data_IF_971818050373
#
_entry.id   IF_971818050373
#
_cell.length_a   1.000
_cell.length_b   1.000
_cell.length_c   1.000
_cell.angle_alpha   90.00
_cell.angle_beta   90.00
_cell.angle_gamma   90.00
#
_symmetry.space_group_name_H-M   'P 1'
#
loop_
_entity.id
_entity.type
_entity.pdbx_description
1 polymer ?
#
# COMPACT_ATOMS: atom_id res chain seq x y z
N UNK A 1 -10.78 5.11 -9.01
CA UNK A 1 -10.30 4.44 -8.51
C UNK A 1 -10.40 4.78 -6.90
N UNK A 2 -11.03 4.31 -6.27
CA UNK A 2 -11.37 4.74 -4.86
C UNK A 2 -10.19 4.69 -3.99
N UNK A 3 -9.60 5.25 -3.18
CA UNK A 3 -8.30 5.17 -2.37
C UNK A 3 -8.84 4.25 -1.68
N UNK A 4 -8.63 3.24 -1.50
CA UNK A 4 -8.62 1.84 -0.51
C UNK A 4 -7.68 2.31 0.66
N UNK A 5 -7.99 2.38 2.20
CA UNK A 5 -7.61 2.51 3.45
C UNK A 5 -6.73 1.71 3.31
N UNK A 6 -5.46 2.56 4.16
CA UNK A 6 -4.57 1.49 4.71
C UNK A 6 -4.80 0.78 6.04
N UNK A 7 -4.00 -0.70 4.95
CA UNK A 7 -3.98 -2.14 6.20
C UNK A 7 -2.91 -1.33 7.10
N UNK A 8 -3.03 -1.84 8.32
CA UNK A 8 -2.41 -2.42 9.27
C UNK A 8 -1.90 -3.45 9.88
N UNK A 9 -0.82 -3.97 9.92
CA UNK A 9 -0.87 -5.13 11.24
C UNK A 9 0.34 -5.15 12.38
N UNK A 10 0.03 -5.83 13.30
CA UNK A 10 0.54 -5.93 14.58
C UNK A 10 1.93 -6.57 14.16
N UNK A 11 3.18 -5.57 14.83
CA UNK A 11 4.43 -6.15 14.85
C UNK A 11 4.91 -7.29 15.38
N UNK A 12 3.87 -8.05 15.99
CA UNK A 12 4.33 -9.48 16.87
C UNK A 12 4.00 -9.96 16.58
N UNK A 13 2.69 -10.32 16.16
CA UNK A 13 2.20 -11.55 15.46
C UNK A 13 1.33 -11.30 14.24
N UNK A 14 1.93 -10.18 13.23
CA UNK A 14 1.43 -10.13 11.89
C UNK A 14 -0.12 -9.99 11.97
N UNK A 15 -0.92 -10.11 12.92
CA UNK A 15 -2.57 -9.76 12.98
C UNK A 15 -3.02 -8.83 12.14
N UNK A 16 -3.70 -8.56 11.14
CA UNK A 16 -4.52 -7.30 10.33
C UNK A 16 -5.24 -6.33 11.34
N UNK A 17 -5.02 -5.22 11.17
CA UNK A 17 -5.55 -4.36 12.54
C UNK A 17 -6.34 -3.09 11.58
N UNK A 18 -8.22 -3.02 11.68
CA UNK A 18 -8.44 -2.57 11.31
C UNK A 18 -9.24 -1.26 12.36
N UNK A 19 -9.12 0.23 12.32
CA UNK A 19 -9.06 1.16 13.62
C UNK A 19 -10.29 1.85 12.99
N UNK A 20 -11.00 2.18 13.11
CA UNK A 20 -12.04 3.24 13.05
C UNK A 20 -11.74 4.88 13.17
N UNK A 21 -10.71 4.72 14.52
CA UNK A 21 -9.94 6.00 15.20
C UNK A 21 -8.43 5.68 15.08
N UNK A 22 -7.83 6.89 15.26
CA UNK A 22 -6.67 7.01 15.50
C UNK A 22 -6.26 6.59 16.82
N UNK A 23 -5.16 5.56 16.72
CA UNK A 23 -5.02 4.90 17.66
C UNK A 23 -4.38 5.05 18.96
N UNK A 24 -4.74 4.96 20.03
CA UNK A 24 -3.91 5.24 20.92
C UNK A 24 -2.86 5.09 22.22
N UNK A 25 -2.57 5.41 23.04
CA UNK A 25 -0.78 4.95 23.73
C UNK A 25 -0.77 3.38 24.26
N UNK A 26 -2.43 3.57 24.43
CA UNK A 26 -2.98 2.22 25.52
C UNK A 26 -3.57 0.96 24.64
N UNK A 27 -3.50 1.47 23.64
CA UNK A 27 -4.42 -0.09 22.47
C UNK A 27 -3.22 -0.99 22.49
N UNK A 28 -3.49 -2.45 22.49
CA UNK A 28 -3.23 -3.23 22.02
C UNK A 28 -3.55 -4.41 21.30
N UNK A 29 -2.56 -5.28 20.87
CA UNK A 29 -3.20 -6.42 19.69
C UNK A 29 -4.02 -7.34 20.55
N UNK A 30 -5.31 -7.33 19.66
CA UNK A 30 -6.60 -8.05 20.12
C UNK A 30 -6.23 -9.27 20.07
N UNK A 31 -4.96 -10.16 19.23
CA UNK A 31 -4.66 -11.43 19.62
C UNK A 31 -3.50 -11.78 20.30
N UNK A 32 -2.62 -11.00 20.37
CA UNK A 32 -1.33 -11.34 20.91
C UNK A 32 -1.14 -10.33 22.35
N UNK A 33 -1.79 -9.14 22.52
CA UNK A 33 -2.16 -8.35 23.68
C UNK A 33 -0.81 -7.35 23.45
N UNK A 34 0.14 -7.66 22.93
CA UNK A 34 1.36 -6.32 22.53
C UNK A 34 0.73 -4.93 22.16
N UNK A 35 1.63 -3.90 22.77
CA UNK A 35 1.68 -2.82 22.29
C UNK A 35 1.47 -2.28 21.09
N UNK A 36 0.41 -1.67 20.50
CA UNK A 36 0.08 -1.42 19.41
C UNK A 36 0.81 0.27 19.00
N UNK A 37 0.94 1.23 19.79
CA UNK A 37 1.64 2.43 20.03
C UNK A 37 3.43 2.47 20.73
N UNK A 38 3.21 0.92 19.88
CA UNK A 38 5.18 0.89 20.27
C UNK A 38 6.62 1.25 19.26
N UNK A 39 7.89 1.50 19.46
CA UNK A 39 8.53 1.77 17.81
C UNK A 39 8.46 0.81 17.08
N UNK A 40 8.41 -0.56 17.00
CA UNK A 40 8.28 -1.66 16.27
C UNK A 40 7.06 -1.60 15.06
N UNK A 41 5.82 -0.92 15.65
CA UNK A 41 4.82 -0.20 14.45
C UNK A 41 4.65 0.89 13.89
N UNK A 42 5.96 1.92 14.23
CA UNK A 42 6.32 2.96 14.17
C UNK A 42 6.44 2.85 12.56
N UNK A 43 5.68 4.26 11.58
CA UNK A 43 6.90 4.08 10.28
C UNK A 43 8.16 4.86 10.25
N UNK A 44 8.35 5.98 11.44
CA UNK A 44 9.86 6.05 11.84
C UNK A 44 11.19 5.09 12.09
N UNK A 45 10.38 3.95 12.92
CA UNK A 45 11.68 3.32 13.38
C UNK A 45 12.63 2.90 12.05
N UNK A 46 13.41 3.19 12.25
CA UNK A 46 14.98 2.57 11.32
C UNK A 46 15.86 1.81 12.67
N UNK A 47 15.73 0.62 12.58
CA UNK A 47 17.10 -0.10 13.08
C UNK A 47 18.00 0.27 12.83
N UNK A 48 18.72 1.14 11.75
CA UNK A 48 20.19 1.61 11.54
C UNK A 48 20.37 3.44 12.09
N UNK A 49 19.72 4.03 12.31
CA UNK A 49 18.82 5.33 12.23
C UNK A 49 19.82 5.81 14.28
N UNK A 50 20.14 6.81 14.04
CA UNK A 50 20.40 7.68 16.25
C UNK A 50 19.48 6.92 16.63
N UNK A 51 19.80 6.26 17.87
CA UNK A 51 18.13 6.07 18.57
C UNK A 51 16.86 5.38 17.89
N UNK A 52 17.40 4.69 17.09
CA UNK A 52 16.67 4.07 15.87
C UNK A 52 15.35 4.46 15.50
N UNK A 53 15.38 5.84 15.16
CA UNK A 53 14.11 6.71 14.96
C UNK A 53 14.58 7.69 14.10
N UNK A 54 13.96 8.04 12.75
CA UNK A 54 14.52 8.99 11.99
C UNK A 54 13.54 10.41 12.22
N UNK A 55 12.80 10.72 13.26
CA UNK A 55 12.31 11.65 13.34
C UNK A 55 13.49 12.15 14.65
N UNK A 56 14.66 11.32 15.38
CA UNK A 56 15.47 11.89 16.11
C UNK A 56 14.70 12.61 17.59
N UNK A 57 13.90 11.61 18.08
CA UNK A 57 13.48 12.17 19.14
C UNK A 57 14.66 12.48 20.38
N UNK A 58 13.85 13.40 21.32
CA UNK A 58 14.67 13.69 22.23
C UNK A 58 14.88 12.64 23.21
N UNK A 59 13.73 11.99 23.48
CA UNK A 59 13.55 10.95 25.16
C UNK A 59 13.88 9.27 24.14
N UNK A 60 14.93 8.73 24.61
CA UNK A 60 15.08 7.71 24.20
C UNK A 60 14.32 6.39 24.61
N UNK A 61 13.82 5.62 23.90
CA UNK A 61 12.86 4.15 24.14
C UNK A 61 13.73 3.02 24.44
N UNK A 62 13.94 2.70 25.67
CA UNK A 62 15.12 1.66 25.99
C UNK A 62 14.21 0.11 25.10
N UNK A 63 13.05 0.01 25.30
CA UNK A 63 12.52 -0.65 24.59
C UNK A 63 11.44 -0.80 23.74
N UNK A 64 12.00 -1.59 22.40
CA UNK A 64 10.95 -0.66 21.07
C UNK A 64 9.82 -1.71 21.22
N UNK A 65 9.41 -2.82 21.71
CA UNK A 65 8.16 -3.35 21.57
C UNK A 65 7.34 -3.14 22.75
N UNK A 66 7.73 -2.21 23.69
CA UNK A 66 6.67 -1.65 24.97
C UNK A 66 6.23 -0.64 24.25
N UNK A 67 5.18 -0.30 25.06
CA UNK A 67 4.23 0.86 24.72
C UNK A 67 4.79 2.22 25.23
N UNK A 68 5.27 2.88 24.30
CA UNK A 68 6.06 4.23 24.28
C UNK A 68 5.02 5.92 24.39
N UNK A 69 5.37 7.27 24.78
CA UNK A 69 4.48 8.20 24.84
C UNK A 69 5.35 9.10 23.64
N UNK A 70 5.61 8.90 22.69
CA UNK A 70 6.47 9.36 21.52
C UNK A 70 5.30 10.13 21.04
N UNK A 71 5.66 11.28 20.41
CA UNK A 71 4.77 12.47 19.99
C UNK A 71 4.56 11.99 18.60
N UNK A 72 5.77 11.48 17.99
CA UNK A 72 5.79 11.15 16.35
C UNK A 72 5.47 10.10 15.93
N UNK A 73 4.77 9.23 17.07
CA UNK A 73 4.32 8.33 16.11
C UNK A 73 3.20 8.08 15.18
N UNK A 74 3.42 7.53 14.47
CA UNK A 74 3.13 7.43 13.22
C UNK A 74 3.01 5.47 12.72
N UNK A 75 1.50 5.03 12.69
CA UNK A 75 1.56 3.66 12.11
C UNK A 75 1.74 3.14 11.04
N UNK A 76 3.15 2.23 10.87
CA UNK A 76 3.35 1.76 9.68
C UNK A 76 2.19 1.09 8.65
N UNK A 77 2.03 2.02 7.68
CA UNK A 77 0.89 1.04 6.66
C UNK A 77 1.74 -0.34 5.91
N UNK A 78 0.74 -1.26 6.25
CA UNK A 78 1.27 -2.27 5.43
C UNK A 78 0.93 -1.83 4.06
N UNK A 79 2.69 -2.10 2.96
CA UNK A 79 2.36 -1.92 1.85
C UNK A 79 2.40 -3.16 0.71
N UNK A 80 1.31 -2.79 0.19
CA UNK A 80 0.43 -4.06 -0.66
C UNK A 80 1.50 -4.37 -1.79
N UNK A 81 2.21 -5.34 -2.00
CA UNK A 81 2.59 -5.93 -2.45
C UNK A 81 2.76 -6.08 -4.09
N UNK A 82 0.79 -5.85 -4.59
CA UNK A 82 0.39 -6.23 -5.94
C UNK A 82 1.46 -5.31 -6.81
N UNK A 83 2.10 -4.32 -6.18
CA UNK A 83 3.27 -3.69 -7.60
C UNK A 83 3.87 -4.89 -8.29
N UNK A 84 4.47 -6.59 -7.33
CA UNK A 84 4.99 -7.31 -7.92
C UNK A 84 3.72 -8.55 -8.92
N UNK A 85 2.53 -7.97 -8.39
CA UNK A 85 1.12 -9.00 -8.59
C UNK A 85 1.02 -8.30 -9.89
N UNK A 86 1.03 -7.10 -10.01
CA UNK A 86 0.73 -6.01 -11.08
C UNK A 86 1.76 -5.94 -12.48
N UNK A 87 3.42 -6.26 -11.84
CA UNK A 87 4.17 -6.48 -13.00
C UNK A 87 3.83 -7.81 -13.73
N UNK A 88 3.62 -8.90 -12.81
CA UNK A 88 3.90 -10.27 -13.18
C UNK A 88 2.40 -10.34 -14.08
N UNK A 89 1.27 -9.98 -13.65
CA UNK A 89 -0.24 -9.43 -14.78
C UNK A 89 0.26 -8.39 -15.90
N UNK A 90 1.07 -7.79 -15.49
CA UNK A 90 1.64 -6.71 -17.11
C UNK A 90 2.33 -7.53 -18.34
N UNK A 91 3.23 -8.18 -17.39
CA UNK A 91 4.64 -9.30 -18.40
C UNK A 91 3.25 -10.72 -19.35
N UNK A 92 2.76 -11.01 -18.25
CA UNK A 92 1.85 -11.85 -18.67
C UNK A 92 0.54 -11.84 -19.75
N UNK A 93 0.24 -10.72 -19.77
CA UNK A 93 -0.55 -9.77 -20.78
C UNK A 93 -0.09 -9.35 -22.18
N UNK A 94 1.28 -8.96 -22.18
CA UNK A 94 2.59 -8.62 -23.28
C UNK A 94 2.73 -10.04 -23.41
N UNK A 95 2.88 -11.04 -22.94
CA UNK A 95 3.02 -12.07 -23.63
C UNK A 95 2.27 -12.95 -24.32
N UNK A 96 1.00 -12.54 -23.64
CA UNK A 96 -0.32 -13.01 -24.55
C UNK A 96 -0.66 -12.40 -25.72
N UNK A 97 -0.62 -10.55 -25.84
CA UNK A 97 -1.13 -10.28 -26.89
C UNK A 97 0.11 -9.37 -27.87
N UNK A 98 1.20 -9.08 -27.27
CA UNK A 98 2.65 -8.81 -27.32
C UNK A 98 2.92 -9.70 -29.58
N UNK A 99 2.51 -10.67 -29.48
CA UNK A 99 2.97 -11.24 -30.68
C UNK A 99 1.80 -10.86 -31.87
N UNK A 100 2.19 -9.73 -32.40
CA UNK A 100 1.74 -9.31 -33.10
C UNK A 100 2.47 -8.62 -34.13
N UNK A 101 3.61 -9.01 -35.03
CA UNK A 101 4.73 -8.03 -35.61
C UNK A 101 3.78 -7.29 -36.48
N UNK A 102 4.14 -5.64 -36.05
CA UNK A 102 3.67 -4.78 -37.35
C UNK A 102 4.37 -3.39 -36.91
N UNK A 103 5.20 -3.07 -37.88
CA UNK A 103 5.70 -1.89 -38.51
C UNK A 103 5.42 -0.70 -37.68
N UNK A 104 6.26 0.45 -37.00
CA UNK A 104 5.48 1.74 -37.39
C UNK A 104 5.09 2.19 -38.26
N UNK A 105 3.84 2.84 -38.40
CA UNK A 105 3.19 3.32 -39.23
C UNK A 105 2.06 4.03 -38.59
N UNK A 106 1.26 5.13 -39.17
CA UNK A 106 0.41 6.07 -38.72
C UNK A 106 -0.77 5.68 -39.08
N UNK A 107 -1.47 5.10 -38.20
CA UNK A 107 -3.33 4.48 -38.26
C UNK A 107 -3.88 5.53 -39.27
N UNK A 108 -4.22 4.96 -40.36
CA UNK A 108 -5.33 5.43 -41.13
C UNK A 108 -6.34 5.13 -40.59
N UNK A 109 -7.61 5.94 -40.36
CA UNK A 109 -8.84 5.14 -39.88
C UNK A 109 -9.51 3.87 -40.91
N UNK A 110 -10.05 3.08 -40.61
CA UNK A 110 -10.60 1.82 -41.69
C UNK A 110 -12.12 2.01 -40.88
N UNK A 111 -13.14 1.90 -41.40
CA UNK A 111 -14.33 1.91 -41.06
C UNK A 111 -15.18 1.11 -39.93
N UNK A 112 -14.45 0.06 -39.89
CA UNK A 112 -14.43 -1.22 -38.79
C UNK A 112 -13.82 -0.54 -37.52
N UNK A 113 -13.87 0.15 -37.27
CA UNK A 113 -13.07 0.82 -35.73
C UNK A 113 -14.35 0.50 -35.01
N UNK A 114 -14.08 -0.46 -33.59
CA UNK A 114 -15.05 -0.48 -32.46
C UNK A 114 -15.71 0.46 -31.46
N UNK A 115 -14.61 1.65 -31.49
CA UNK A 115 -14.93 2.92 -31.26
C UNK A 115 -16.55 3.46 -32.35
N UNK A 116 -16.31 2.79 -33.50
CA UNK A 116 -17.45 3.74 -34.00
C UNK A 116 -18.86 2.58 -33.97
N UNK A 117 -18.83 1.71 -33.20
CA UNK A 117 -19.93 0.72 -32.96
C UNK A 117 -20.44 1.03 -31.21
N UNK A 118 -19.30 1.54 -30.64
CA UNK A 118 -20.16 2.06 -29.67
C UNK A 118 -20.52 3.40 -29.32
N UNK A 119 -20.23 4.43 -30.34
CA UNK A 119 -20.93 5.68 -30.67
C UNK A 119 -22.48 5.94 -31.40
N UNK A 120 -22.03 4.53 -32.16
CA UNK A 120 -23.72 4.20 -32.76
C UNK A 120 -24.59 3.63 -31.68
N UNK A 121 -24.44 3.00 -30.81
CA UNK A 121 -24.93 2.79 -29.84
C UNK A 121 -25.93 3.84 -28.47
N UNK A 122 -25.27 4.40 -28.33
CA UNK A 122 -25.03 5.51 -27.60
C UNK A 122 -25.61 6.90 -28.38
N UNK A 123 -25.74 6.80 -29.41
CA UNK A 123 -26.65 8.29 -30.33
C UNK A 123 -28.15 7.95 -30.52
N UNK A 124 -28.74 6.68 -29.89
CA UNK A 124 -30.03 7.38 -30.22
C UNK A 124 -31.07 7.42 -28.54
N UNK A 125 -31.00 8.72 -28.83
CA UNK A 125 -32.44 9.48 -27.70
C UNK A 125 -33.34 9.79 -28.97
#
# INVERSE_FOLDING_TARGET
>A
MEPKDPTYKCHKCGEELEFEVKIGRRDMCPNCYAYLHCCLNCQHYDPYAPKQCRENPREHVPDKAEGNFCLYFTFKPVEDDRTSEVSAAKSKLLEVFGKGEGKSGGLELTKDDPRSKLDALFKKS
#
